data_IF_373736307139
#
_entry.id   IF_373736307139
#
_cell.length_a   1.000
_cell.length_b   1.000
_cell.length_c   1.000
_cell.angle_alpha   90.00
_cell.angle_beta   90.00
_cell.angle_gamma   90.00
#
_symmetry.space_group_name_H-M   'P 1'
#
loop_
_entity.id
_entity.type
_entity.pdbx_description
1 polymer ?
#
# COMPACT_ATOMS: atom_id res chain seq x y z
N UNK A 1 -11.27 13.56 23.60
CA UNK A 1 -10.51 12.19 24.04
C UNK A 1 -10.69 11.05 23.38
N UNK A 2 -12.56 11.05 22.78
CA UNK A 2 -13.10 10.05 21.93
C UNK A 2 -12.82 9.92 20.09
N UNK A 3 -12.26 11.08 19.79
CA UNK A 3 -12.54 11.22 18.48
C UNK A 3 -11.13 10.69 18.09
N UNK A 4 -9.63 10.62 18.59
CA UNK A 4 -8.94 9.72 18.11
C UNK A 4 -8.44 8.50 18.32
N UNK A 5 -9.31 7.61 19.06
CA UNK A 5 -9.88 6.15 18.94
C UNK A 5 -10.54 6.12 17.61
N UNK A 6 -11.80 6.69 16.99
CA UNK A 6 -12.47 6.14 16.10
C UNK A 6 -11.24 5.72 15.00
N UNK A 7 -10.49 7.05 14.59
CA UNK A 7 -9.41 7.01 13.45
C UNK A 7 -8.36 5.96 13.73
N UNK A 8 -7.88 5.84 14.20
CA UNK A 8 -7.15 4.64 14.71
C UNK A 8 -8.23 3.26 14.39
N UNK A 9 -8.93 2.70 14.82
CA UNK A 9 -10.18 1.72 15.18
C UNK A 9 -10.26 1.48 13.05
N UNK A 10 -10.67 2.65 12.46
CA UNK A 10 -10.57 2.67 11.22
C UNK A 10 -9.54 2.00 10.56
N UNK A 11 -8.05 2.37 10.84
CA UNK A 11 -6.67 2.55 10.44
C UNK A 11 -6.68 0.72 10.30
N UNK A 12 -7.18 0.06 11.66
CA UNK A 12 -6.63 -1.24 12.12
C UNK A 12 -7.79 -2.03 11.57
N UNK A 13 -9.01 -1.25 11.00
CA UNK A 13 -9.92 -1.86 10.21
C UNK A 13 -9.44 -2.00 8.61
N UNK A 14 -8.73 -0.88 8.35
CA UNK A 14 -8.52 -0.81 6.62
C UNK A 14 -6.83 -2.11 7.02
N UNK A 15 -6.58 -1.99 7.78
CA UNK A 15 -5.24 -3.05 7.77
C UNK A 15 -5.83 -4.15 7.69
N UNK A 16 -6.66 -4.99 8.77
CA UNK A 16 -7.63 -6.13 8.63
C UNK A 16 -8.87 -6.28 7.38
N UNK A 17 -9.16 -5.43 7.01
CA UNK A 17 -10.63 -5.28 6.00
C UNK A 17 -10.58 -4.32 4.63
N UNK A 18 -9.84 -4.76 3.74
CA UNK A 18 -10.86 -4.61 2.40
C UNK A 18 -11.40 -5.54 2.09
N UNK A 19 -13.04 -5.62 2.70
CA UNK A 19 -14.16 -6.34 2.80
C UNK A 19 -15.05 -5.35 2.05
N UNK A 20 -15.18 -6.24 0.57
CA UNK A 20 -16.66 -5.55 -0.17
C UNK A 20 -17.62 -5.76 0.72
N UNK A 21 -18.64 -4.66 0.57
CA UNK A 21 -19.93 -4.57 1.28
C UNK A 21 -20.74 -5.21 -0.16
N UNK A 22 -20.91 -6.77 0.47
CA UNK A 22 -22.63 -7.06 -0.71
C UNK A 22 -23.09 -7.90 0.00
N UNK A 23 -24.69 -7.72 0.89
CA UNK A 23 -25.96 -8.69 1.16
C UNK A 23 -25.76 -10.31 1.31
N UNK A 24 -26.35 -10.49 2.19
CA UNK A 24 -26.43 -11.51 3.43
C UNK A 24 -26.85 -12.50 1.99
N UNK A 25 -26.41 -14.04 2.59
CA UNK A 25 -27.58 -14.98 2.27
C UNK A 25 -27.98 -15.70 3.58
N UNK A 26 -29.13 -15.93 4.15
CA UNK A 26 -29.88 -16.34 5.72
C UNK A 26 -29.72 -17.87 5.03
N UNK A 27 -28.63 -18.65 5.63
CA UNK A 27 -28.63 -20.18 6.09
C UNK A 27 -27.63 -20.43 6.65
N UNK A 28 -28.07 -20.74 7.85
CA UNK A 28 -27.60 -21.85 8.81
C UNK A 28 -27.46 -21.07 10.00
N UNK A 29 -28.36 -21.31 10.83
CA UNK A 29 -28.26 -20.80 12.51
C UNK A 29 -28.09 -22.08 13.12
N UNK A 30 -26.68 -22.09 13.02
CA UNK A 30 -26.14 -22.40 14.66
C UNK A 30 -25.96 -21.77 16.03
N UNK A 31 -26.67 -22.04 17.07
CA UNK A 31 -26.96 -21.01 18.58
C UNK A 31 -26.08 -20.95 19.03
N UNK A 32 -25.06 -20.41 18.53
CA UNK A 32 -23.41 -19.73 18.60
C UNK A 32 -23.76 -18.58 18.46
N UNK A 33 -23.27 -17.52 19.33
CA UNK A 33 -23.16 -15.91 19.21
C UNK A 33 -22.23 -15.65 18.39
N UNK A 34 -22.52 -15.20 16.76
CA UNK A 34 -21.92 -14.99 15.98
C UNK A 34 -20.61 -14.08 16.04
N UNK A 35 -20.49 -13.31 16.61
CA UNK A 35 -19.60 -12.80 17.46
C UNK A 35 -18.28 -13.71 18.38
N UNK A 36 -18.59 -14.98 18.76
CA UNK A 36 -17.83 -16.14 19.75
C UNK A 36 -17.09 -16.99 18.43
N UNK A 37 -18.36 -17.25 17.41
CA UNK A 37 -18.19 -17.78 16.28
C UNK A 37 -16.95 -17.39 15.41
N UNK A 38 -16.79 -16.18 15.30
CA UNK A 38 -15.99 -15.14 14.74
C UNK A 38 -14.47 -15.34 15.28
N UNK A 39 -14.60 -14.72 16.83
CA UNK A 39 -13.37 -15.00 17.86
C UNK A 39 -12.93 -16.02 17.62
N UNK A 40 -13.28 -17.35 17.48
CA UNK A 40 -12.74 -18.42 17.36
C UNK A 40 -12.28 -18.78 16.10
N UNK A 41 -12.53 -18.71 15.07
CA UNK A 41 -12.35 -18.70 13.85
C UNK A 41 -11.30 -17.73 13.46
N UNK A 42 -11.16 -16.54 13.97
CA UNK A 42 -10.08 -15.53 13.91
C UNK A 42 -8.34 -16.38 14.83
N UNK A 43 -9.22 -16.94 16.07
CA UNK A 43 -7.76 -17.68 16.82
C UNK A 43 -7.39 -18.92 16.10
N UNK A 44 -8.17 -19.42 15.85
CA UNK A 44 -7.89 -21.19 15.03
C UNK A 44 -6.99 -20.55 13.87
N UNK A 45 -7.50 -19.70 12.72
CA UNK A 45 -6.91 -19.46 11.66
C UNK A 45 -5.75 -18.73 12.17
N UNK A 46 -5.06 -17.46 13.34
CA UNK A 46 -3.63 -17.22 13.56
C UNK A 46 -2.83 -18.67 14.17
N UNK A 47 -3.78 -19.62 14.93
CA UNK A 47 -2.98 -20.50 15.52
C UNK A 47 -2.22 -21.85 14.34
N UNK A 48 -2.99 -21.74 12.99
CA UNK A 48 -3.02 -22.60 12.17
C UNK A 48 -1.52 -22.08 11.56
N UNK A 49 -1.46 -20.68 11.60
CA UNK A 49 -0.63 -19.82 10.29
C UNK A 49 0.86 -19.59 11.51
N UNK A 50 0.98 -19.92 12.28
CA UNK A 50 2.11 -20.21 13.63
C UNK A 50 2.62 -21.55 13.18
N UNK A 51 2.36 -22.25 12.40
CA UNK A 51 3.17 -23.37 11.86
C UNK A 51 3.66 -24.76 13.27
N UNK A 52 4.41 -25.04 13.39
CA UNK A 52 4.47 -26.28 14.23
C UNK A 52 4.74 -25.81 15.82
N UNK A 53 3.41 -25.81 16.38
CA UNK A 53 3.54 -25.37 17.74
C UNK A 53 3.66 -26.58 18.51
N UNK A 54 4.44 -26.89 19.66
CA UNK A 54 4.14 -27.90 20.46
C UNK A 54 2.95 -28.24 21.10
N UNK A 55 2.38 -28.99 20.62
CA UNK A 55 1.03 -29.42 21.47
C UNK A 55 0.53 -29.41 22.62
N UNK A 56 1.68 -29.55 23.00
CA UNK A 56 1.94 -29.08 25.08
C UNK A 56 1.14 -27.23 25.14
N UNK A 57 2.06 -26.71 24.41
CA UNK A 57 1.74 -25.02 24.24
C UNK A 57 0.39 -24.37 23.90
N UNK A 58 0.22 -25.45 22.98
CA UNK A 58 -1.04 -25.17 21.57
C UNK A 58 -2.21 -24.30 22.86
N UNK A 59 -2.62 -25.19 23.66
CA UNK A 59 -3.93 -24.82 24.78
C UNK A 59 -3.55 -23.32 25.36
N UNK A 60 -2.79 -23.10 25.69
CA UNK A 60 -2.27 -22.00 25.94
C UNK A 60 -2.03 -20.45 25.10
N UNK A 61 -1.72 -20.98 24.12
CA UNK A 61 -1.06 -19.57 22.97
C UNK A 61 -2.64 -19.73 22.35
N UNK A 62 -3.51 -20.31 22.11
CA UNK A 62 -5.08 -20.49 22.17
C UNK A 62 -5.80 -19.66 22.86
N UNK A 63 -5.32 -19.68 23.84
CA UNK A 63 -6.77 -18.99 25.34
C UNK A 63 -5.85 -17.41 24.98
N UNK A 64 -4.54 -17.23 24.69
CA UNK A 64 -4.08 -15.65 24.73
C UNK A 64 -4.93 -15.17 23.38
N UNK A 65 -4.72 -15.83 22.44
CA UNK A 65 -5.34 -15.41 21.00
C UNK A 65 -6.74 -15.03 21.02
N UNK A 66 -7.37 -16.17 21.92
CA UNK A 66 -8.69 -15.69 22.03
C UNK A 66 -9.35 -14.42 22.51
N UNK A 67 -8.40 -14.37 23.76
CA UNK A 67 -8.87 -13.03 24.78
C UNK A 67 -8.49 -11.81 23.99
N UNK A 68 -7.28 -11.59 22.85
CA UNK A 68 -7.34 -10.30 22.20
C UNK A 68 -8.49 -10.29 21.19
N UNK A 69 -9.08 -11.28 20.34
CA UNK A 69 -9.99 -11.27 19.56
C UNK A 69 -11.05 -10.87 20.33
N UNK A 70 -11.46 -11.55 21.50
CA UNK A 70 -13.02 -11.21 22.28
C UNK A 70 -12.99 -10.10 22.52
N UNK A 71 -11.83 -9.18 22.90
CA UNK A 71 -11.67 -7.70 23.17
C UNK A 71 -11.79 -7.01 22.03
N UNK A 72 -11.39 -7.56 20.69
CA UNK A 72 -11.54 -6.30 19.83
C UNK A 72 -12.91 -6.96 19.16
N UNK A 73 -13.60 -7.70 19.65
CA UNK A 73 -15.33 -8.23 18.87
C UNK A 73 -15.72 -7.71 20.05
N UNK A 74 -15.42 -7.26 21.35
CA UNK A 74 -16.35 -6.66 22.34
C UNK A 74 -16.52 -4.76 22.11
N UNK A 75 -15.38 -4.57 21.28
CA UNK A 75 -15.26 -2.78 20.85
C UNK A 75 -16.18 -2.95 19.67
N UNK A 76 -15.90 -3.89 18.72
CA UNK A 76 -16.58 -3.91 17.57
C UNK A 76 -18.21 -4.26 16.95
N UNK A 77 -18.77 -4.71 18.39
CA UNK A 77 -20.12 -4.55 18.64
C UNK A 77 -21.01 -3.68 18.95
N UNK A 78 -20.27 -2.92 19.62
CA UNK A 78 -20.52 -1.30 19.78
C UNK A 78 -20.95 -0.55 18.19
N UNK A 79 -20.24 -0.43 16.99
CA UNK A 79 -20.21 -0.03 15.91
C UNK A 79 -20.49 -1.07 14.82
N UNK A 80 -20.68 -1.80 15.02
CA UNK A 80 -21.49 -2.63 13.82
C UNK A 80 -22.12 -4.03 14.46
N UNK A 81 -22.93 -4.57 13.41
CA UNK A 81 -24.44 -5.27 14.15
C UNK A 81 -23.96 -6.76 14.09
N UNK A 82 -23.29 -7.27 13.31
CA UNK A 82 -22.49 -8.44 12.98
C UNK A 82 -20.83 -8.40 13.19
N UNK A 83 -20.40 -9.43 12.93
CA UNK A 83 -18.84 -9.64 12.69
C UNK A 83 -18.59 -9.44 11.73
N UNK A 84 -17.23 -8.83 11.13
CA UNK A 84 -16.75 -8.55 9.75
C UNK A 84 -17.10 -10.23 9.18
N UNK A 85 -17.54 -10.62 8.16
CA UNK A 85 -17.24 -11.85 7.15
C UNK A 85 -16.01 -12.14 6.51
N UNK A 86 -15.32 -12.96 7.36
CA UNK A 86 -14.66 -13.79 6.60
C UNK A 86 -14.89 -14.60 6.10
N UNK A 87 -14.76 -14.36 4.65
CA UNK A 87 -15.29 -14.98 3.30
C UNK A 87 -13.72 -16.29 3.85
N UNK A 88 -14.17 -17.62 4.00
CA UNK A 88 -13.07 -18.11 3.82
C UNK A 88 -13.05 -18.51 2.28
N UNK A 89 -11.53 -17.60 1.99
CA UNK A 89 -11.62 -17.27 0.53
C UNK A 89 -11.56 -18.85 -0.32
N UNK A 90 -10.97 -19.78 0.72
CA UNK A 90 -11.37 -21.12 -0.06
C UNK A 90 -12.36 -21.20 -0.84
N UNK A 91 -13.38 -21.14 -0.60
CA UNK A 91 -14.73 -21.26 -1.00
C UNK A 91 -15.29 -20.34 -2.44
N UNK A 92 -14.34 -19.43 -2.59
CA UNK A 92 -14.46 -18.54 -3.91
C UNK A 92 -13.83 -19.48 -5.47
N UNK A 93 -13.97 -20.61 -5.69
CA UNK A 93 -12.77 -21.37 -6.57
C UNK A 93 -13.59 -22.16 -7.36
N UNK A 94 -14.06 -21.56 -8.02
CA UNK A 94 -15.16 -21.96 -9.18
C UNK A 94 -15.19 -20.29 -10.08
N UNK A 95 -15.39 -20.07 -11.72
CA UNK A 95 -15.11 -19.29 -12.43
C UNK A 95 -16.14 -18.09 -12.08
N UNK A 96 -17.48 -18.35 -11.92
CA UNK A 96 -18.63 -18.14 -11.77
C UNK A 96 -18.87 -17.51 -10.47
N UNK A 97 -18.36 -18.00 -9.11
CA UNK A 97 -18.04 -16.91 -8.03
C UNK A 97 -16.63 -16.33 -8.19
N UNK A 98 -15.78 -16.71 -8.53
CA UNK A 98 -14.91 -15.10 -8.74
C UNK A 98 -15.39 -14.08 -9.82
N UNK A 99 -16.06 -14.45 -10.56
CA UNK A 99 -16.42 -13.45 -11.62
C UNK A 99 -17.59 -12.53 -10.73
N UNK A 100 -18.64 -13.17 -10.19
CA UNK A 100 -19.65 -12.20 -9.19
C UNK A 100 -19.06 -11.64 -8.05
N UNK A 101 -17.79 -12.15 -7.76
CA UNK A 101 -17.30 -11.27 -6.37
C UNK A 101 -16.62 -9.82 -7.24
N UNK A 102 -15.91 -10.52 -8.07
CA UNK A 102 -14.72 -9.17 -8.64
C UNK A 102 -14.93 -8.47 -9.90
N UNK A 103 -15.61 -8.97 -10.76
CA UNK A 103 -15.36 -8.44 -12.27
C UNK A 103 -15.74 -7.12 -11.96
N UNK A 104 -16.87 -6.66 -11.26
CA UNK A 104 -16.77 -5.25 -11.15
C UNK A 104 -16.12 -4.27 -10.72
N UNK A 105 -15.38 -4.80 -9.87
CA UNK A 105 -13.98 -3.81 -9.10
C UNK A 105 -13.24 -4.31 -10.21
N UNK A 106 -12.74 -5.39 -11.19
CA UNK A 106 -11.98 -5.40 -11.92
C UNK A 106 -12.11 -4.61 -13.10
N UNK A 107 -13.37 -4.14 -13.78
CA UNK A 107 -13.83 -3.67 -15.22
C UNK A 107 -13.44 -2.13 -14.84
N UNK A 108 -13.55 -1.65 -13.25
CA UNK A 108 -13.91 -0.35 -13.21
C UNK A 108 -12.06 -0.17 -13.32
N UNK A 109 -11.07 -0.48 -12.43
CA UNK A 109 -10.15 -0.44 -12.21
C UNK A 109 -9.29 -0.90 -13.78
N UNK A 110 -9.89 -1.29 -14.60
CA UNK A 110 -9.35 -1.34 -15.72
C UNK A 110 -9.20 -0.49 -16.56
N UNK A 111 -10.53 0.40 -16.88
CA UNK A 111 -10.47 1.58 -17.47
C UNK A 111 -9.39 2.47 -16.88
N UNK A 112 -9.35 2.70 -15.61
CA UNK A 112 -8.44 3.80 -15.01
C UNK A 112 -6.81 2.98 -15.11
N UNK A 113 -6.76 1.93 -15.84
CA UNK A 113 -4.94 1.61 -15.82
C UNK A 113 -4.40 1.73 -16.76
N UNK A 114 -2.87 2.12 -17.04
CA UNK A 114 -2.27 1.84 -18.09
C UNK A 114 -1.38 0.89 -17.88
N UNK A 115 -0.88 -0.04 -18.87
CA UNK A 115 -0.55 -1.40 -18.77
C UNK A 115 1.30 -0.74 -19.15
N UNK A 116 2.17 -0.71 -18.03
CA UNK A 116 3.49 -0.80 -18.29
C UNK A 116 4.13 -2.14 -18.07
N UNK A 117 4.65 -2.28 -19.20
CA UNK A 117 5.40 -3.50 -19.01
C UNK A 117 6.90 -3.02 -19.26
N UNK A 118 8.02 -3.52 -18.04
CA UNK A 118 9.38 -2.87 -18.41
C UNK A 118 10.23 -4.21 -17.71
N UNK A 119 11.56 -4.41 -18.06
CA UNK A 119 12.99 -5.17 -17.79
C UNK A 119 13.43 -4.37 -17.68
N UNK A 120 14.13 -5.29 -16.44
CA UNK A 120 15.65 -4.58 -15.99
C UNK A 120 16.28 -5.54 -15.86
N UNK A 121 17.50 -5.11 -15.87
CA UNK A 121 18.66 -6.26 -15.37
C UNK A 121 19.66 -5.28 -15.09
N UNK A 122 19.69 -5.50 -13.73
CA UNK A 122 20.08 -4.72 -12.05
C UNK A 122 19.08 -3.64 -11.96
N UNK A 123 19.81 -2.44 -12.14
CA UNK A 123 18.92 -1.22 -12.39
C UNK A 123 19.27 -0.35 -13.68
N UNK A 124 19.22 -0.86 -14.65
CA UNK A 124 18.81 -0.37 -15.88
C UNK A 124 17.50 -1.16 -16.60
N UNK A 125 16.88 0.05 -16.61
CA UNK A 125 15.66 -0.68 -17.47
C UNK A 125 15.79 -0.99 -19.11
N UNK A 126 16.03 -1.64 -19.74
CA UNK A 126 16.42 -2.27 -21.07
C UNK A 126 15.33 -2.60 -21.97
N UNK A 127 13.92 -2.64 -21.19
CA UNK A 127 12.66 -2.66 -22.09
C UNK A 127 12.28 -1.74 -20.99
N UNK A 128 10.81 -0.67 -21.42
CA UNK A 128 10.22 -0.36 -21.35
C UNK A 128 8.93 -0.28 -22.21
N UNK A 129 8.03 -0.23 -21.75
CA UNK A 129 6.26 0.14 -22.56
C UNK A 129 5.65 0.78 -21.79
N UNK A 130 5.24 1.83 -22.08
CA UNK A 130 3.37 2.48 -21.58
C UNK A 130 2.85 2.43 -22.24
N UNK A 131 1.63 1.71 -22.44
CA UNK A 131 0.20 1.81 -23.34
C UNK A 131 -0.63 1.71 -22.53
N UNK A 132 -1.64 2.54 -23.04
CA UNK A 132 -3.46 2.66 -22.14
C UNK A 132 -3.51 0.85 -22.59
N UNK A 133 -4.31 0.76 -21.60
CA UNK A 133 -4.78 -1.05 -21.51
C UNK A 133 -5.79 -1.58 -22.54
N UNK A 134 -5.02 -2.60 -23.20
CA UNK A 134 -6.29 -2.71 -24.35
C UNK A 134 -7.80 -2.55 -23.88
N UNK A 135 -8.76 -2.34 -24.89
CA UNK A 135 -9.98 -2.81 -24.47
C UNK A 135 -10.32 -3.95 -23.93
N UNK A 136 -11.18 -4.15 -22.93
CA UNK A 136 -11.28 -5.95 -22.78
C UNK A 136 -12.00 -6.52 -23.66
N UNK A 137 -12.69 -6.22 -24.40
CA UNK A 137 -13.61 -6.74 -25.75
C UNK A 137 -12.24 -7.31 -26.32
N UNK A 138 -11.01 -6.64 -26.87
CA UNK A 138 -10.44 -6.94 -27.29
C UNK A 138 -8.94 -7.90 -26.09
N UNK A 139 -9.24 -7.95 -25.47
CA UNK A 139 -8.55 -8.96 -24.48
C UNK A 139 -9.42 -10.07 -24.30
N UNK A 140 -10.65 -10.09 -24.37
CA UNK A 140 -11.47 -11.46 -23.92
C UNK A 140 -11.77 -11.72 -25.32
N UNK A 141 -11.41 -10.97 -26.80
CA UNK A 141 -11.52 -11.97 -27.92
C UNK A 141 -9.92 -12.65 -28.21
N UNK A 142 -8.82 -12.96 -27.27
CA UNK A 142 -7.58 -13.13 -27.79
C UNK A 142 -7.69 -14.41 -26.50
N UNK A 143 -7.66 -13.73 -25.29
CA UNK A 143 -7.61 -14.29 -24.21
C UNK A 143 -8.81 -14.63 -23.04
N UNK A 144 -10.09 -15.22 -23.42
CA UNK A 144 -11.52 -15.30 -22.85
C UNK A 144 -10.83 -15.95 -21.52
N UNK A 145 -11.93 -14.39 -20.48
CA UNK A 145 -11.75 -14.23 -19.01
C UNK A 145 -11.86 -15.61 -18.06
N UNK A 146 -13.16 -16.02 -18.74
CA UNK A 146 -13.41 -17.89 -18.09
C UNK A 146 -12.22 -18.97 -18.52
N UNK A 147 -12.11 -19.12 -19.89
CA UNK A 147 -10.90 -20.06 -20.06
C UNK A 147 -9.80 -19.52 -19.34
N UNK A 148 -10.09 -18.31 -19.11
CA UNK A 148 -8.04 -17.95 -18.30
C UNK A 148 -7.92 -17.99 -17.11
N UNK A 149 -9.36 -17.97 -16.23
CA UNK A 149 -9.94 -18.17 -14.67
C UNK A 149 -9.69 -19.46 -14.66
N UNK A 150 -10.24 -20.29 -15.68
CA UNK A 150 -10.43 -21.63 -15.32
C UNK A 150 -8.99 -22.07 -15.70
N UNK A 151 -7.82 -21.61 -16.91
CA UNK A 151 -6.81 -22.32 -16.57
C UNK A 151 -5.49 -22.26 -15.39
N UNK A 152 -6.01 -20.76 -14.54
CA UNK A 152 -5.46 -20.76 -13.33
C UNK A 152 -5.87 -21.06 -12.37
N UNK A 153 -7.35 -21.86 -12.49
CA UNK A 153 -7.85 -22.78 -11.13
C UNK A 153 -7.11 -24.55 -11.53
N UNK A 154 -6.76 -24.73 -12.58
CA UNK A 154 -6.70 -25.83 -13.31
C UNK A 154 -4.99 -25.92 -12.76
N UNK A 155 -3.97 -25.01 -12.66
CA UNK A 155 -3.14 -24.70 -12.02
C UNK A 155 -2.71 -24.91 -10.84
N UNK A 156 -4.34 -24.71 -10.07
CA UNK A 156 -4.07 -24.87 -8.55
C UNK A 156 -3.97 -23.54 -8.34
N UNK A 157 -4.11 -22.81 -8.86
CA UNK A 157 -4.09 -21.23 -7.70
C UNK A 157 -5.21 -20.93 -7.09
N UNK A 158 -4.64 -20.22 -5.88
CA UNK A 158 -6.39 -19.92 -4.99
C UNK A 158 -6.13 -18.06 -5.22
N UNK A 159 -7.20 -18.02 -5.82
CA UNK A 159 -7.16 -16.56 -5.95
C UNK A 159 -7.87 -16.02 -4.87
N UNK A 160 -7.19 -15.52 -3.61
CA UNK A 160 -7.76 -14.94 -2.34
C UNK A 160 -8.72 -13.65 -1.94
N UNK A 161 -8.52 -12.67 -2.97
CA UNK A 161 -8.58 -11.69 -3.02
C UNK A 161 -8.76 -10.56 -4.35
N UNK A 162 -9.62 -9.62 -3.88
CA UNK A 162 -9.39 -8.79 -5.88
C UNK A 162 -8.11 -8.24 -5.94
N UNK A 163 -7.30 -8.01 -5.33
CA UNK A 163 -5.83 -7.68 -5.28
C UNK A 163 -4.97 -8.82 -6.00
N UNK A 164 -5.38 -9.93 -5.58
CA UNK A 164 -4.92 -11.26 -6.68
C UNK A 164 -5.57 -11.36 -7.25
N UNK A 165 -7.08 -11.38 -8.04
CA UNK A 165 -7.95 -11.46 -8.97
C UNK A 165 -7.75 -10.29 -9.60
N UNK A 166 -7.17 -9.21 -9.41
CA UNK A 166 -6.83 -8.48 -10.30
C UNK A 166 -5.12 -8.60 -10.81
N UNK A 167 -3.61 -8.97 -10.23
CA UNK A 167 -2.74 -9.16 -10.61
C UNK A 167 -2.95 -10.22 -11.67
N UNK A 168 -3.69 -11.54 -11.36
CA UNK A 168 -3.89 -12.78 -12.54
C UNK A 168 -4.61 -11.95 -13.49
N UNK A 169 -5.54 -10.98 -13.56
CA UNK A 169 -6.56 -10.81 -15.04
C UNK A 169 -5.24 -9.97 -15.97
N UNK A 170 -4.83 -9.01 -14.90
CA UNK A 170 -3.89 -7.61 -15.88
C UNK A 170 -2.43 -8.45 -16.08
N UNK A 171 -2.52 -9.92 -16.06
CA UNK A 171 -1.60 -10.47 -16.77
C UNK A 171 -2.14 -11.57 -18.34
N UNK A 172 -3.49 -10.96 -18.43
CA UNK A 172 -3.68 -11.20 -19.56
C UNK A 172 -3.59 -9.59 -20.69
N UNK A 173 -3.51 -8.66 -20.07
CA UNK A 173 -3.61 -7.37 -20.85
C UNK A 173 -2.38 -7.04 -21.38
N UNK A 174 -0.81 -7.67 -20.32
CA UNK A 174 0.01 -7.97 -20.97
C UNK A 174 0.05 -8.76 -22.31
N UNK A 175 -0.24 -9.98 -22.32
CA UNK A 175 -0.04 -10.84 -23.05
C UNK A 175 -0.33 -10.20 -24.37
N UNK A 176 -2.04 -9.47 -24.85
CA UNK A 176 -2.27 -9.09 -25.76
C UNK A 176 -1.08 -8.17 -26.17
N UNK A 177 -0.40 -7.02 -25.24
CA UNK A 177 0.81 -6.11 -25.72
C UNK A 177 1.75 -6.90 -26.25
N UNK A 178 2.02 -8.09 -25.56
CA UNK A 178 4.01 -8.87 -26.07
C UNK A 178 3.46 -9.78 -26.84
N UNK A 179 2.40 -9.82 -27.80
CA UNK A 179 1.74 -10.81 -28.78
C UNK A 179 2.53 -9.60 -30.03
N UNK A 180 1.73 -8.84 -29.96
CA UNK A 180 1.89 -7.88 -31.28
C UNK A 180 3.60 -7.10 -31.30
N UNK A 181 4.38 -7.78 -30.02
CA UNK A 181 6.05 -6.89 -29.97
C UNK A 181 6.77 -8.21 -30.52
N UNK A 182 7.25 -8.91 -31.65
CA UNK A 182 7.89 -9.88 -31.62
C UNK A 182 9.41 -9.64 -31.31
N UNK A 183 9.83 -8.55 -31.57
CA UNK A 183 11.50 -8.32 -30.74
C UNK A 183 11.24 -8.81 -29.38
N UNK A 184 10.36 -8.40 -28.44
CA UNK A 184 10.48 -9.14 -27.84
C UNK A 184 10.40 -10.35 -26.98
N UNK A 185 9.70 -11.34 -27.78
CA UNK A 185 9.72 -12.74 -27.46
C UNK A 185 10.86 -13.47 -27.84
N UNK A 186 11.47 -12.64 -28.99
CA UNK A 186 12.52 -13.23 -30.03
C UNK A 186 13.89 -12.74 -29.37
N UNK A 187 14.16 -11.58 -28.30
CA UNK A 187 15.21 -11.40 -27.85
C UNK A 187 15.82 -11.73 -26.63
N UNK A 188 14.78 -12.79 -25.85
CA UNK A 188 15.41 -13.65 -24.86
C UNK A 188 15.38 -12.96 -23.28
N UNK A 189 14.36 -12.09 -23.42
CA UNK A 189 13.83 -10.24 -22.75
C UNK A 189 12.93 -11.61 -21.52
N UNK A 190 13.07 -10.67 -19.76
CA UNK A 190 12.59 -11.29 -19.24
C UNK A 190 12.27 -12.90 -18.54
N UNK A 191 14.24 -13.39 -18.76
CA UNK A 191 14.70 -14.84 -18.93
C UNK A 191 13.87 -15.56 -19.38
N UNK A 192 13.25 -15.60 -20.38
CA UNK A 192 12.96 -16.75 -20.96
C UNK A 192 13.57 -17.12 -22.50
N UNK A 193 14.10 -18.18 -22.73
CA UNK A 193 14.62 -18.42 -24.11
C UNK A 193 14.01 -17.04 -25.16
N UNK A 194 15.07 -16.83 -25.93
CA UNK A 194 14.57 -16.28 -27.23
C UNK A 194 13.90 -17.59 -28.27
N UNK A 195 12.75 -17.18 -28.63
CA UNK A 195 12.25 -18.32 -29.58
C UNK A 195 11.26 -17.28 -30.72
N UNK A 196 10.57 -18.12 -31.94
CA UNK A 196 10.63 -17.73 -32.54
C UNK A 196 8.85 -17.80 -32.87
N UNK A 197 8.51 -18.63 -31.53
CA UNK A 197 7.24 -18.85 -31.50
C UNK A 197 6.44 -19.03 -30.37
N UNK A 198 5.41 -17.62 -30.45
CA UNK A 198 4.14 -17.03 -29.60
C UNK A 198 4.36 -17.91 -28.70
N UNK A 199 3.61 -19.18 -28.74
CA UNK A 199 2.94 -19.82 -27.83
C UNK A 199 3.63 -20.71 -26.73
N UNK A 200 4.99 -21.08 -27.71
CA UNK A 200 6.05 -21.46 -26.53
C UNK A 200 6.11 -20.07 -26.04
N UNK A 201 6.47 -19.36 -26.13
CA UNK A 201 7.23 -17.93 -25.04
C UNK A 201 5.57 -18.09 -24.43
N UNK A 202 4.75 -17.29 -25.04
CA UNK A 202 3.14 -17.14 -24.01
C UNK A 202 3.68 -17.99 -23.13
N UNK A 203 3.48 -19.07 -23.19
CA UNK A 203 3.64 -20.03 -22.02
C UNK A 203 4.56 -20.21 -20.70
N UNK A 204 6.13 -19.95 -21.39
CA UNK A 204 7.32 -19.46 -20.43
C UNK A 204 6.09 -18.77 -19.55
N UNK A 205 6.34 -17.11 -20.43
CA UNK A 205 5.92 -16.07 -19.62
C UNK A 205 4.57 -16.13 -18.74
N UNK A 206 3.22 -16.70 -18.94
CA UNK A 206 2.65 -17.63 -17.89
C UNK A 206 3.43 -17.85 -16.55
N UNK A 207 4.10 -18.86 -16.58
CA UNK A 207 4.84 -19.69 -15.57
C UNK A 207 5.66 -18.70 -14.92
N UNK A 208 6.17 -17.77 -15.65
CA UNK A 208 7.06 -17.04 -14.77
C UNK A 208 6.55 -16.00 -13.72
N UNK A 209 5.43 -15.43 -14.81
CA UNK A 209 5.00 -13.94 -14.05
C UNK A 209 3.66 -14.97 -12.98
N UNK A 210 3.05 -15.89 -13.21
CA UNK A 210 2.49 -16.61 -12.06
C UNK A 210 3.49 -16.98 -10.77
N UNK A 211 4.39 -17.46 -10.92
CA UNK A 211 5.09 -17.46 -9.75
C UNK A 211 5.78 -16.23 -9.22
N UNK A 212 6.08 -15.05 -10.02
CA UNK A 212 6.34 -13.48 -9.34
C UNK A 212 5.03 -13.09 -8.85
N UNK A 213 4.02 -13.30 -9.09
CA UNK A 213 2.77 -12.64 -8.89
C UNK A 213 2.43 -13.68 -7.03
N UNK A 214 2.82 -15.01 -7.30
CA UNK A 214 2.57 -15.54 -5.90
C UNK A 214 3.57 -15.30 -4.86
N UNK A 215 4.66 -15.24 -5.10
CA UNK A 215 6.05 -14.80 -4.46
C UNK A 215 5.48 -12.79 -4.08
N UNK A 216 4.87 -12.17 -4.92
CA UNK A 216 5.12 -11.09 -4.13
C UNK A 216 2.80 -10.65 -3.29
N UNK A 217 2.41 -11.65 -3.21
CA UNK A 217 1.41 -11.86 -2.97
C UNK A 217 1.17 -12.79 -1.43
N UNK A 218 2.36 -13.28 -1.29
CA UNK A 218 2.80 -13.69 -0.47
C UNK A 218 4.02 -12.67 0.82
N UNK A 219 4.53 -12.38 0.04
CA UNK A 219 5.62 -11.21 0.55
C UNK A 219 4.26 -10.29 1.07
N UNK A 220 3.44 -9.45 0.38
CA UNK A 220 2.51 -9.08 1.30
C UNK A 220 1.44 -8.82 2.04
N UNK A 221 1.18 -10.84 2.36
CA UNK A 221 0.66 -10.98 3.16
C UNK A 221 1.51 -11.30 4.16
N UNK A 222 2.95 -11.56 4.73
CA UNK A 222 3.51 -11.52 5.69
C UNK A 222 4.03 -9.92 6.26
N UNK A 223 4.30 -9.48 5.05
CA UNK A 223 4.59 -7.64 5.43
C UNK A 223 3.44 -6.87 6.46
N UNK A 224 2.36 -7.31 5.40
CA UNK A 224 1.17 -7.18 7.02
C UNK A 224 1.09 -7.70 8.18
N UNK A 225 1.22 -8.89 8.24
CA UNK A 225 0.92 -9.48 9.55
C UNK A 225 2.21 -8.74 10.30
N UNK A 226 3.39 -8.60 10.05
CA UNK A 226 4.45 -8.15 11.05
C UNK A 226 4.15 -6.66 11.11
N UNK A 227 3.57 -5.61 9.86
CA UNK A 227 3.20 -4.52 10.67
C UNK A 227 2.41 -4.29 11.85
N UNK A 228 1.06 -5.33 11.49
CA UNK A 228 0.31 -5.31 13.24
C UNK A 228 0.88 -5.58 14.33
N UNK A 229 2.03 -6.22 14.40
CA UNK A 229 2.97 -6.00 15.38
C UNK A 229 4.04 -5.07 16.01
N UNK A 230 3.49 -4.34 15.07
CA UNK A 230 4.95 -2.79 15.19
C UNK A 230 3.58 -2.21 15.60
N UNK A 231 2.51 -1.96 15.12
CA UNK A 231 1.30 -1.02 15.29
C UNK A 231 0.79 -1.05 16.72
N UNK A 232 1.00 -2.37 17.12
CA UNK A 232 0.52 -3.09 18.33
C UNK A 232 1.38 -2.55 19.33
N UNK A 233 3.11 -2.51 18.88
CA UNK A 233 4.37 -1.84 19.94
C UNK A 233 4.25 -0.63 20.10
N UNK A 234 3.75 0.18 18.98
CA UNK A 234 4.18 1.58 19.01
C UNK A 234 2.08 2.20 19.80
N UNK A 235 1.21 1.37 20.14
CA UNK A 235 0.14 1.71 20.60
C UNK A 235 0.18 1.76 21.89
N UNK A 236 1.48 0.58 22.55
CA UNK A 236 1.83 0.58 23.75
C UNK A 236 2.90 1.66 24.22
N UNK A 237 3.33 2.18 23.44
CA UNK A 237 4.66 3.57 23.58
C UNK A 237 3.73 4.89 23.59
N UNK A 238 2.73 4.39 23.99
CA UNK A 238 1.89 6.14 23.78
C UNK A 238 0.73 5.75 25.34
N UNK A 239 0.34 4.74 25.79
CA UNK A 239 0.00 4.49 26.88
C UNK A 239 1.01 4.94 28.57
N UNK A 240 1.33 6.00 28.76
CA UNK A 240 2.38 5.80 29.65
C UNK A 240 1.53 5.28 31.11
N UNK A 241 2.63 4.68 32.01
CA UNK A 241 3.50 4.79 33.45
C UNK A 241 2.40 3.75 34.11
N UNK A 242 1.57 2.44 33.58
CA UNK A 242 1.56 1.70 34.37
C UNK A 242 2.55 0.59 33.94
N UNK A 243 3.52 -0.11 35.16
CA UNK A 243 4.69 -0.54 34.93
C UNK A 243 4.00 -2.35 34.96
N UNK A 244 3.12 -2.73 34.77
CA UNK A 244 2.50 -4.02 35.05
C UNK A 244 2.44 -4.97 33.64
N UNK A 245 2.45 -4.69 32.72
CA UNK A 245 2.83 -4.91 31.26
C UNK A 245 4.25 -4.84 31.03
N UNK A 246 5.28 -4.64 31.41
CA UNK A 246 6.78 -4.78 31.56
C UNK A 246 7.22 -5.68 31.82
N UNK A 247 7.08 -6.54 32.85
CA UNK A 247 7.07 -7.56 33.52
C UNK A 247 6.96 -8.63 32.81
N UNK A 248 5.69 -9.25 32.31
CA UNK A 248 5.03 -9.79 31.62
C UNK A 248 5.53 -9.97 29.87
N UNK A 249 6.15 -9.43 29.54
CA UNK A 249 7.90 -9.44 28.25
C UNK A 249 8.67 -9.66 28.86
N UNK A 250 9.18 -9.35 30.10
CA UNK A 250 10.52 -9.74 30.56
C UNK A 250 10.20 -11.71 30.78
N UNK A 251 9.03 -11.74 31.05
CA UNK A 251 9.15 -13.37 31.52
C UNK A 251 8.95 -14.49 30.37
N UNK A 252 8.75 -13.49 28.77
CA UNK A 252 8.75 -14.18 27.24
C UNK A 252 10.07 -13.73 26.97
N UNK A 253 11.08 -13.37 27.52
CA UNK A 253 12.60 -13.88 27.01
C UNK A 253 13.54 -14.64 28.02
N UNK A 254 12.64 -15.76 28.59
CA UNK A 254 13.08 -16.86 29.38
C UNK A 254 12.61 -18.59 28.93
N UNK A 255 12.27 -17.65 26.95
CA UNK A 255 12.18 -19.29 26.45
C UNK A 255 13.45 -20.16 26.11
N UNK A 256 13.76 -21.28 25.99
CA UNK A 256 15.11 -22.03 25.86
C UNK A 256 15.71 -21.60 24.73
N UNK A 257 16.75 -21.56 24.45
CA UNK A 257 17.77 -21.16 23.72
C UNK A 257 18.27 -22.02 21.93
N UNK A 258 16.96 -22.92 22.00
CA UNK A 258 17.35 -23.87 21.40
C UNK A 258 16.19 -23.99 20.15
N UNK A 259 15.13 -23.14 19.92
CA UNK A 259 14.28 -22.72 18.12
C UNK A 259 16.26 -22.75 17.34
N UNK A 260 16.35 -24.00 16.25
CA UNK A 260 17.12 -23.21 15.39
C UNK A 260 16.64 -22.09 15.02
N UNK A 261 17.77 -21.06 14.80
CA UNK A 261 17.66 -20.09 14.19
C UNK A 261 17.85 -20.52 12.80
N UNK A 262 16.82 -20.53 12.18
CA UNK A 262 16.78 -20.53 10.50
C UNK A 262 17.71 -19.06 10.80
N UNK A 263 18.79 -18.60 10.40
CA UNK A 263 19.20 -17.34 9.84
C UNK A 263 18.52 -16.96 8.58
N UNK A 264 17.70 -16.53 8.87
CA UNK A 264 17.05 -15.77 8.06
C UNK A 264 17.89 -14.06 8.41
N UNK A 265 18.09 -13.59 7.22
CA UNK A 265 19.24 -12.79 7.13
C UNK A 265 18.44 -11.75 7.69
N UNK A 266 18.26 -11.50 8.78
CA UNK A 266 18.33 -9.59 9.12
C UNK A 266 19.02 -8.94 8.04
N UNK A 267 18.16 -8.46 7.24
CA UNK A 267 18.55 -7.42 6.79
C UNK A 267 18.47 -6.37 8.08
N UNK A 268 19.29 -6.35 8.58
CA UNK A 268 19.11 -5.11 9.84
C UNK A 268 18.94 -4.08 9.21
N UNK A 269 17.83 -3.68 9.69
CA UNK A 269 17.49 -2.45 9.20
C UNK A 269 18.24 -1.14 10.12
N UNK A 270 19.60 -1.16 9.11
CA UNK A 270 20.70 -0.36 9.97
C UNK A 270 19.60 1.04 9.83
N UNK A 271 19.30 1.32 10.98
CA UNK A 271 18.44 2.49 11.47
C UNK A 271 19.63 3.35 11.59
N UNK A 272 20.10 4.41 10.44
CA UNK A 272 21.33 5.35 9.79
C UNK A 272 20.45 6.46 10.58
N UNK A 273 21.84 6.93 11.26
CA UNK A 273 21.34 8.56 12.16
C UNK A 273 21.01 9.33 11.07
N UNK A 274 19.89 10.14 11.48
CA UNK A 274 19.50 11.19 11.00
C UNK A 274 19.97 12.42 11.20
N UNK A 275 20.79 12.59 10.72
CA UNK A 275 22.54 13.38 10.00
C UNK A 275 22.81 13.61 8.59
N UNK A 276 22.93 14.41 8.22
CA UNK A 276 23.60 14.83 6.24
C UNK A 276 24.41 13.94 6.34
N UNK A 277 25.72 13.99 7.17
CA UNK A 277 26.61 13.24 7.09
C UNK A 277 26.87 12.13 7.21
N UNK A 278 25.34 11.06 8.45
CA UNK A 278 25.18 9.69 8.19
C UNK A 278 24.48 9.27 6.86
N UNK A 279 23.68 10.00 6.31
CA UNK A 279 22.61 9.71 5.42
C UNK A 279 23.54 9.41 4.06
N UNK A 280 24.53 10.48 4.15
CA UNK A 280 25.65 10.74 2.87
C UNK A 280 26.61 9.39 2.90
N UNK A 281 26.81 8.84 4.02
CA UNK A 281 28.23 7.95 4.21
C UNK A 281 27.04 6.75 4.31
N UNK A 282 25.94 7.01 4.24
CA UNK A 282 25.15 5.55 3.99
C UNK A 282 24.55 4.84 2.66
N UNK A 283 24.40 6.05 1.73
CA UNK A 283 23.77 6.00 1.08
C UNK A 283 24.13 6.84 -0.61
N UNK A 284 25.17 7.65 -0.29
CA UNK A 284 25.51 8.72 -2.01
C UNK A 284 26.20 7.76 -2.49
N UNK A 285 27.07 6.75 -2.25
CA UNK A 285 27.91 5.83 -3.11
C UNK A 285 26.69 5.36 -4.38
N UNK A 286 25.89 4.21 -3.95
CA UNK A 286 24.82 4.10 -4.24
C UNK A 286 23.79 4.95 -5.13
N UNK A 287 23.79 5.89 -4.33
CA UNK A 287 23.03 7.06 -5.10
C UNK A 287 23.12 7.84 -6.72
N UNK A 288 24.67 7.80 -6.41
CA UNK A 288 25.63 8.12 -7.61
C UNK A 288 25.53 7.30 -8.22
N UNK A 289 25.44 6.08 -8.04
CA UNK A 289 25.74 4.77 -9.32
C UNK A 289 24.24 5.09 -9.81
N UNK A 290 23.00 4.99 -8.82
CA UNK A 290 21.77 5.18 -9.60
C UNK A 290 21.67 5.84 -10.65
N UNK A 291 22.23 7.17 -10.11
CA UNK A 291 22.24 8.91 -11.46
C UNK A 291 22.60 8.63 -12.43
N UNK A 292 23.87 8.21 -12.15
CA UNK A 292 24.41 8.10 -13.55
C UNK A 292 24.15 6.78 -14.77
N UNK A 293 23.22 5.56 -14.19
CA UNK A 293 22.87 4.94 -15.31
C UNK A 293 20.70 5.36 -15.01
N UNK A 294 20.27 6.15 -14.70
CA UNK A 294 18.88 6.91 -14.50
C UNK A 294 19.19 7.20 -16.10
N UNK A 295 17.81 6.76 -17.13
CA UNK A 295 17.90 7.82 -18.38
C UNK A 295 16.21 7.46 -18.90
N UNK A 296 15.80 8.40 -19.01
CA UNK A 296 14.37 8.72 -19.03
C UNK A 296 13.44 10.00 -19.31
N UNK A 297 12.40 10.36 -19.64
CA UNK A 297 11.95 11.43 -20.02
C UNK A 297 10.52 11.77 -19.06
N UNK A 298 10.32 13.06 -18.13
CA UNK A 298 9.69 13.29 -17.77
C UNK A 298 8.38 14.58 -18.03
N UNK A 299 7.56 14.00 -18.73
CA UNK A 299 6.13 14.77 -19.12
C UNK A 299 5.16 15.14 -18.57
N UNK A 300 4.46 16.02 -18.58
CA UNK A 300 3.20 16.30 -17.30
C UNK A 300 2.45 17.26 -18.71
N UNK A 301 1.10 17.39 -19.51
CA UNK A 301 0.04 18.14 -19.58
C UNK A 301 -0.52 18.64 -18.66
N UNK A 302 -0.95 20.08 -18.67
CA UNK A 302 -2.04 20.40 -17.76
C UNK A 302 -3.82 20.73 -19.06
N UNK A 303 -4.30 21.00 -18.40
CA UNK A 303 -5.68 20.67 -19.18
C UNK A 303 -5.55 22.13 -20.39
N UNK A 304 -4.85 23.25 -19.77
CA UNK A 304 -4.66 24.22 -20.57
C UNK A 304 -3.93 24.15 -21.76
N UNK A 305 -3.77 23.10 -21.98
CA UNK A 305 -2.45 22.26 -23.10
C UNK A 305 -0.99 22.64 -22.88
N UNK A 306 -0.59 22.96 -21.87
CA UNK A 306 0.28 23.62 -21.32
C UNK A 306 1.54 22.41 -21.29
N UNK A 307 2.47 22.44 -21.99
CA UNK A 307 3.35 20.53 -21.76
C UNK A 307 4.82 20.64 -20.96
N UNK A 308 5.15 20.27 -19.51
CA UNK A 308 5.87 20.27 -18.53
C UNK A 308 6.71 19.09 -19.15
N UNK A 309 8.46 19.44 -19.54
CA UNK A 309 8.71 18.24 -20.10
C UNK A 309 10.56 18.01 -20.42
N UNK A 310 11.47 17.05 -19.22
CA UNK A 310 12.81 17.13 -19.28
C UNK A 310 13.18 15.61 -19.42
N UNK A 311 14.31 15.78 -19.69
CA UNK A 311 14.87 14.53 -19.11
C UNK A 311 15.88 13.90 -18.15
N UNK A 312 15.84 13.44 -17.69
CA UNK A 312 16.16 12.69 -16.49
C UNK A 312 17.52 11.45 -16.97
N UNK A 313 18.60 12.01 -15.71
CA UNK A 313 18.77 12.85 -15.29
C UNK A 313 19.28 13.74 -15.45
N UNK A 314 19.40 15.02 -14.94
CA UNK A 314 20.12 16.24 -15.36
C UNK A 314 21.43 16.03 -14.97
N UNK A 315 22.26 17.29 -15.62
CA UNK A 315 23.54 16.89 -14.68
C UNK A 315 23.88 17.27 -13.85
N UNK A 316 24.08 16.42 -12.99
CA UNK A 316 24.71 16.23 -11.39
C UNK A 316 25.57 17.82 -10.75
N UNK A 317 26.08 18.24 -11.64
CA UNK A 317 26.27 19.61 -11.33
C UNK A 317 25.53 20.53 -11.60
N UNK A 318 24.56 20.71 -12.51
CA UNK A 318 23.69 21.64 -12.69
C UNK A 318 22.69 21.51 -11.42
N UNK A 319 22.28 20.10 -10.90
CA UNK A 319 21.18 20.11 -9.97
C UNK A 319 22.07 20.30 -8.30
N UNK A 320 23.43 19.93 -8.33
CA UNK A 320 24.12 20.83 -7.32
C UNK A 320 24.55 22.21 -6.83
N UNK A 321 24.75 22.79 -8.35
CA UNK A 321 24.48 23.74 -8.48
C UNK A 321 23.15 24.86 -7.59
N UNK A 322 22.41 24.67 -8.12
CA UNK A 322 20.70 25.09 -7.79
C UNK A 322 20.24 24.43 -6.71
N UNK A 323 20.24 23.35 -6.20
CA UNK A 323 19.82 22.76 -4.97
C UNK A 323 20.85 21.66 -4.14
N UNK A 324 21.87 22.38 -3.90
CA UNK A 324 23.00 21.43 -3.09
C UNK A 324 22.46 20.50 -2.19
N UNK A 325 23.40 19.41 -2.25
CA UNK A 325 22.59 17.71 -1.72
C UNK A 325 22.65 17.92 -0.29
N UNK A 326 23.82 18.56 0.73
CA UNK A 326 23.80 18.91 2.31
C UNK A 326 22.82 19.37 2.46
N UNK A 327 22.60 20.88 2.24
CA UNK A 327 21.36 21.49 2.55
C UNK A 327 20.16 21.05 1.86
N UNK A 328 20.05 20.11 0.74
CA UNK A 328 18.75 19.37 0.71
C UNK A 328 18.40 18.86 1.81
N UNK A 329 19.30 18.01 1.87
CA UNK A 329 19.00 16.70 3.13
C UNK A 329 18.83 17.65 4.28
N UNK A 330 19.37 18.42 4.43
CA UNK A 330 19.71 19.68 6.01
C UNK A 330 17.84 19.86 6.43
N UNK A 331 17.90 20.56 5.28
CA UNK A 331 16.03 20.76 4.35
C UNK A 331 15.22 20.02 5.10
N UNK A 332 15.45 18.33 4.50
CA UNK A 332 14.37 17.28 4.99
C UNK A 332 14.17 17.39 6.22
N UNK A 333 15.94 17.29 6.85
CA UNK A 333 15.98 16.49 8.80
C UNK A 333 15.49 18.12 9.09
N UNK A 334 15.37 19.43 8.88
CA UNK A 334 14.80 20.20 10.03
C UNK A 334 13.29 20.25 9.21
N UNK A 335 12.73 19.79 8.94
CA UNK A 335 11.10 19.72 8.76
C UNK A 335 10.73 17.75 9.24
N UNK A 336 11.83 17.79 9.61
CA UNK A 336 11.54 16.21 10.15
C UNK A 336 10.93 14.82 9.58
N UNK A 337 11.52 15.20 8.68
CA UNK A 337 11.22 13.48 7.54
C UNK A 337 12.41 12.92 7.46
N UNK A 338 12.20 11.50 8.39
CA UNK A 338 13.04 10.71 8.34
C UNK A 338 13.16 9.33 6.98
N UNK A 339 14.17 9.54 6.81
CA UNK A 339 15.00 8.51 5.64
C UNK A 339 15.38 7.46 5.91
N UNK A 340 14.52 6.18 6.13
CA UNK A 340 14.74 5.10 7.08
C UNK A 340 15.57 4.47 5.68
N UNK A 341 15.73 4.02 4.47
CA UNK A 341 15.90 3.22 3.46
C UNK A 341 16.47 4.19 2.54
N UNK A 342 17.45 3.60 1.41
CA UNK A 342 17.86 4.22 -0.10
C UNK A 342 16.50 4.15 -0.55
N UNK A 343 15.89 3.33 -0.88
CA UNK A 343 14.75 4.54 -1.65
C UNK A 343 13.93 5.54 -1.15
N UNK A 344 13.71 5.86 -0.26
CA UNK A 344 13.16 7.15 0.13
C UNK A 344 14.55 8.19 0.22
N UNK A 345 15.77 7.80 0.20
CA UNK A 345 16.64 8.80 0.06
C UNK A 345 17.07 9.16 -1.46
N UNK A 346 16.53 8.21 -2.53
CA UNK A 346 16.51 8.50 -4.02
C UNK A 346 15.54 9.41 -4.04
N UNK A 347 14.26 8.60 -3.41
CA UNK A 347 12.91 9.59 -3.90
C UNK A 347 13.13 11.00 -3.21
N UNK A 348 13.40 11.42 -2.42
CA UNK A 348 13.60 12.76 -2.00
C UNK A 348 14.82 13.10 -2.61
N UNK A 349 15.54 13.11 -2.95
CA UNK A 349 16.96 13.64 -3.99
C UNK A 349 16.56 13.37 -5.47
N UNK A 350 15.88 12.59 -6.16
CA UNK A 350 15.61 13.09 -7.45
C UNK A 350 14.96 14.23 -7.37
N UNK A 351 14.34 14.82 -6.82
CA UNK A 351 13.22 15.94 -6.78
C UNK A 351 13.26 17.09 -7.13
N UNK A 352 15.02 17.16 -6.98
CA UNK A 352 15.59 18.21 -7.04
C UNK A 352 16.20 18.60 -8.97
N UNK A 353 16.49 17.22 -9.45
CA UNK A 353 16.15 17.26 -10.51
C UNK A 353 14.87 17.94 -11.38
N UNK A 354 13.70 17.85 -11.26
CA UNK A 354 12.55 18.49 -11.43
C UNK A 354 12.64 20.13 -10.75
N UNK A 355 12.38 19.87 -9.33
CA UNK A 355 12.61 21.30 -9.31
C UNK A 355 13.20 22.90 -10.44
N UNK A 356 14.72 21.90 -10.84
CA UNK A 356 15.86 22.66 -11.28
C UNK A 356 15.07 23.41 -12.66
N UNK A 357 14.20 21.75 -13.37
CA UNK A 357 13.38 22.02 -14.55
C UNK A 357 12.21 22.94 -14.79
N UNK A 358 11.29 22.91 -13.26
CA UNK A 358 10.84 23.94 -13.47
C UNK A 358 10.82 25.10 -13.01
N UNK A 359 12.05 25.76 -12.31
CA UNK A 359 12.20 26.85 -12.33
C UNK A 359 12.64 27.65 -13.88
N UNK A 360 13.49 26.96 -14.61
CA UNK A 360 13.65 27.21 -15.71
C UNK A 360 11.90 27.44 -16.51
N UNK A 361 10.90 27.38 -16.34
CA UNK A 361 9.43 27.22 -17.23
C UNK A 361 8.59 27.91 -16.07
N UNK A 362 8.83 29.40 -16.01
CA UNK A 362 7.70 30.11 -15.34
C UNK A 362 5.99 30.01 -15.81
N UNK A 363 5.95 29.62 -17.01
CA UNK A 363 4.56 29.38 -17.79
C UNK A 363 3.83 28.40 -16.86
N UNK A 364 4.74 27.27 -16.52
CA UNK A 364 4.54 25.87 -16.28
C UNK A 364 4.26 26.33 -14.50
N UNK A 365 4.52 26.53 -13.73
CA UNK A 365 4.38 26.70 -12.31
C UNK A 365 3.36 28.15 -11.89
N UNK A 366 3.52 28.85 -12.86
CA UNK A 366 2.10 29.70 -12.87
C UNK A 366 1.34 29.61 -13.19
N UNK A 367 0.89 28.49 -13.92
CA UNK A 367 -0.10 27.54 -14.57
C UNK A 367 -1.31 26.97 -13.65
N UNK A 368 -0.18 26.84 -12.04
CA UNK A 368 -1.17 25.83 -11.48
C UNK A 368 -0.50 24.23 -11.63
N UNK A 369 0.68 23.71 -11.64
CA UNK A 369 1.20 22.54 -12.13
C UNK A 369 1.09 21.87 -10.68
N UNK A 370 0.73 20.34 -11.03
CA UNK A 370 0.57 19.70 -10.06
C UNK A 370 -0.60 19.71 -9.15
N UNK A 371 -1.25 20.54 -8.97
CA UNK A 371 -2.72 21.01 -8.29
C UNK A 371 -2.28 21.89 -7.31
N UNK A 372 -1.00 22.61 -7.16
CA UNK A 372 -0.39 23.87 -6.86
C UNK A 372 -1.25 25.07 -7.41
N UNK A 373 -1.81 25.99 -6.76
CA UNK A 373 -2.37 27.55 -6.93
C UNK A 373 -1.63 28.07 -7.72
N UNK A 374 -2.21 28.69 -8.87
CA UNK A 374 -1.07 29.49 -9.72
C UNK A 374 -0.24 30.35 -8.91
N UNK A 375 0.98 30.83 -8.74
CA UNK A 375 1.60 31.81 -7.73
C UNK A 375 2.78 32.34 -8.72
N UNK A 376 2.85 33.40 -8.40
CA UNK A 376 4.06 34.57 -9.02
C UNK A 376 5.32 35.00 -8.92
N UNK A 377 5.63 33.97 -7.89
CA UNK A 377 7.16 33.71 -7.28
C UNK A 377 7.26 32.57 -7.93
N UNK A 378 8.50 31.74 -7.61
CA UNK A 378 9.10 31.32 -7.64
C UNK A 378 9.14 30.63 -6.44
N UNK A 379 9.47 31.18 -5.58
CA UNK A 379 10.14 30.63 -3.62
C UNK A 379 8.81 29.99 -3.35
N UNK A 380 7.39 31.02 -3.18
CA UNK A 380 6.07 30.45 -3.12
C UNK A 380 6.08 29.34 -3.88
N UNK A 381 6.02 28.74 -5.23
CA UNK A 381 5.72 28.04 -5.62
C UNK A 381 6.69 26.06 -5.11
N UNK A 382 7.87 26.74 -4.74
CA UNK A 382 8.88 25.52 -4.61
C UNK A 382 8.34 25.18 -3.08
N UNK A 383 8.20 26.07 -2.67
CA UNK A 383 7.25 26.09 -0.83
C UNK A 383 6.46 25.27 -1.13
N UNK A 384 5.33 25.28 -1.81
CA UNK A 384 4.04 24.50 -2.08
C UNK A 384 4.35 23.22 -3.01
N UNK A 385 4.76 22.94 -3.89
CA UNK A 385 5.56 21.94 -4.36
C UNK A 385 6.29 21.06 -3.81
N UNK A 386 7.36 21.77 -2.78
CA UNK A 386 7.84 20.31 -1.62
C UNK A 386 6.47 19.81 -0.74
N UNK A 387 6.12 20.74 -0.16
CA UNK A 387 5.32 20.71 0.67
C UNK A 387 3.88 19.26 0.10
N UNK A 388 3.77 19.67 -0.97
CA UNK A 388 2.62 18.28 -1.85
C UNK A 388 3.36 17.26 -1.75
N UNK A 389 4.68 17.37 -2.79
CA UNK A 389 5.47 15.98 -2.87
C UNK A 389 6.06 15.48 -1.89
N UNK A 390 6.41 15.77 -0.59
CA UNK A 390 6.13 15.29 0.82
C UNK A 390 5.11 14.72 1.61
N UNK A 391 3.75 15.54 1.33
CA UNK A 391 2.99 14.76 1.52
C UNK A 391 2.12 13.76 0.99
N UNK A 392 2.15 13.67 -0.65
CA UNK A 392 2.20 12.80 -1.30
C UNK A 392 3.05 11.16 -0.93
N UNK A 393 4.56 11.41 -0.91
CA UNK A 393 5.26 10.46 -0.52
C UNK A 393 5.21 9.82 0.40
N UNK A 394 4.41 10.98 2.15
CA UNK A 394 3.90 9.95 3.27
C UNK A 394 2.91 9.29 2.70
N UNK A 395 1.90 9.89 2.18
CA UNK A 395 0.60 9.13 1.78
C UNK A 395 0.89 7.64 1.50
N UNK A 396 1.74 7.72 0.22
CA UNK A 396 2.52 6.82 -0.56
C UNK A 396 3.37 5.45 0.39
N UNK A 397 3.79 5.53 1.48
CA UNK A 397 4.63 4.98 2.46
C UNK A 397 3.89 4.48 4.23
N UNK A 398 2.61 5.14 3.86
CA UNK A 398 1.84 4.70 4.77
C UNK A 398 2.49 6.00 6.54
N UNK A 399 3.20 6.70 6.01
CA UNK A 399 3.69 7.89 7.51
C UNK A 399 2.58 8.63 7.42
N UNK A 400 2.47 9.07 8.87
CA UNK A 400 1.68 10.20 8.90
C UNK A 400 1.49 11.26 8.34
N UNK A 401 0.59 12.05 7.15
CA UNK A 401 1.20 13.22 6.98
C UNK A 401 0.97 14.44 8.39
N UNK A 402 2.76 14.59 8.87
CA UNK A 402 2.20 15.68 9.95
C UNK A 402 2.14 16.90 9.50
N UNK A 403 0.96 17.70 9.92
CA UNK A 403 0.42 19.20 8.64
C UNK A 403 0.95 20.08 9.28
N UNK A 404 1.77 21.38 8.86
CA UNK A 404 2.13 22.35 9.59
C UNK A 404 1.60 23.61 9.43
N UNK A 405 1.56 24.37 10.01
CA UNK A 405 0.96 25.56 9.84
C UNK A 405 0.24 25.97 11.30
N UNK A 406 1.01 27.33 12.33
CA UNK A 406 0.56 27.76 13.72
C UNK A 406 -0.46 28.58 13.69
N UNK A 407 -0.66 29.10 12.47
CA UNK A 407 -2.13 30.00 11.76
C UNK A 407 -3.36 29.29 11.49
N UNK A 408 -3.06 28.17 10.90
CA UNK A 408 -4.46 27.92 10.18
C UNK A 408 -4.57 26.51 11.55
N UNK A 409 -4.69 26.36 12.37
CA UNK A 409 -4.26 25.24 13.74
C UNK A 409 -6.19 26.12 14.58
N UNK A 410 -5.69 27.78 14.49
CA UNK A 410 -7.33 27.88 15.40
C UNK A 410 -8.32 28.21 14.13
N UNK A 411 -8.35 28.63 13.71
CA UNK A 411 -9.22 28.05 12.09
C UNK A 411 -9.87 26.72 11.85
N UNK A 412 -8.96 25.86 12.02
CA UNK A 412 -9.30 24.61 12.11
C UNK A 412 -9.78 23.95 13.30
N UNK A 413 -9.81 24.43 14.47
CA UNK A 413 -10.36 24.32 15.77
C UNK A 413 -11.54 24.43 15.74
N UNK A 414 -11.55 26.04 15.27
CA UNK A 414 -12.89 27.07 15.28
C UNK A 414 -13.69 26.06 14.06
N UNK A 415 -13.53 25.62 13.25
CA UNK A 415 -14.37 24.81 12.15
C UNK A 415 -14.76 23.36 12.78
N UNK A 416 -13.60 22.74 13.83
CA UNK A 416 -14.11 21.47 14.33
C UNK A 416 -15.17 21.61 15.35
N UNK A 417 -15.41 22.83 16.19
CA UNK A 417 -15.85 22.65 17.21
C UNK A 417 -17.31 23.15 16.74
N UNK A 418 -17.57 24.30 15.67
CA UNK A 418 -19.21 24.51 14.94
C UNK A 418 -19.35 23.11 14.78
N UNK A 419 -18.46 22.23 14.10
CA UNK A 419 -18.80 21.04 13.56
C UNK A 419 -19.61 19.97 14.75
N UNK A 420 -18.83 20.27 16.26
CA UNK A 420 -18.89 19.60 17.19
C UNK A 420 -20.25 19.78 17.59
N UNK A 421 -20.66 21.29 17.85
CA UNK A 421 -21.66 22.35 18.45
C UNK A 421 -22.73 21.69 17.54
N UNK A 422 -22.80 21.83 16.43
CA UNK A 422 -24.42 21.02 15.21
C UNK A 422 -24.59 19.90 15.30
N UNK A 423 -23.29 18.99 15.32
CA UNK A 423 -23.23 17.76 15.58
C UNK A 423 -24.28 16.95 17.13
N UNK A 424 -23.96 17.66 18.21
CA UNK A 424 -24.46 17.62 19.59
C UNK A 424 -25.76 18.55 19.53
N UNK A 425 -26.15 19.34 18.65
CA UNK A 425 -27.67 19.65 18.66
C UNK A 425 -28.41 19.25 17.80
N UNK A 426 -27.62 17.95 16.66
CA UNK A 426 -28.46 17.53 16.09
C UNK A 426 -28.99 16.10 16.84
N UNK A 427 -27.86 15.55 17.74
CA UNK A 427 -28.29 14.37 18.43
C UNK A 427 -29.10 15.04 19.87
N UNK A 428 -29.09 15.58 20.41
CA UNK A 428 -30.22 15.84 21.53
C UNK A 428 -31.33 16.58 20.92
N UNK A 429 -31.63 16.83 19.85
CA UNK A 429 -32.76 17.37 18.62
C UNK A 429 -33.41 15.58 18.39
N UNK A 430 -32.39 14.39 18.06
CA UNK A 430 -32.91 13.41 17.87
C UNK A 430 -33.28 12.96 19.15
N UNK A 431 -32.84 12.95 20.39
CA UNK A 431 -33.22 12.22 21.82
C UNK A 431 -34.66 12.70 22.22
N UNK A 432 -34.72 14.05 21.77
CA UNK A 432 -35.95 15.18 22.81
C UNK A 432 -37.15 14.60 21.55
N UNK A 433 -37.01 14.14 20.00
CA UNK A 433 -37.66 13.54 19.11
C UNK A 433 -38.28 12.13 19.60
N UNK A 434 -37.44 11.33 19.88
CA UNK A 434 -37.40 9.42 21.04
C UNK A 434 -39.05 9.32 21.18
N UNK A 435 -39.54 10.35 21.95
CA UNK A 435 -40.75 10.13 23.09
C UNK A 435 -42.05 10.45 22.33
N UNK A 436 -41.72 11.10 20.90
CA UNK A 436 -43.25 11.32 19.99
C UNK A 436 -43.55 10.02 18.73
N UNK A 437 -42.30 9.23 18.84
CA UNK A 437 -41.93 8.19 18.10
C UNK A 437 -42.41 6.78 19.21
N UNK A 438 -42.87 6.75 20.33
CA UNK A 438 -43.48 5.51 21.24
C UNK A 438 -45.15 5.71 21.21
N UNK A 439 -45.60 6.78 21.14
CA UNK A 439 -47.35 7.13 20.82
C UNK A 439 -47.46 6.90 19.41
N UNK A 440 -46.78 6.50 18.69
CA UNK A 440 -47.54 6.14 17.09
C UNK A 440 -47.21 4.75 17.49
#
# INVERSE_FOLDING_TARGET
>A
MKTKHTVHILTLLFALGTVAFFVARPEAQTTEDPWEAWVDQQTDTVLKSAGDIDEAQRPEMRAKIREKFSALAAELKNEIALPPQTQDYAILQTVKQLRKAYDEGYNQKHKDTTVRVSYTVGDAEIFAYDESVPPLAEVDAKYPRDAWLQMLLDKGITIKNAEAYWEYLFLRDTLVHLERQPQVWTSGLFSIPATEDWETYKAAYIERELDQIQKRLREGQLARVFNIDEIVKEHHRHLGKDDAPGKVFRSLQSFPKEIPRVEFSKKSIIVVPQTVKALRDAYDEKYNERYAITSGSVSYTLDNGITFKYNVPLLMSEVDAKYPRDTWLQMLLDKRITIDNFEEYWAYLSKRDELVELEKQPEVWSAGLFGIAPTEDWETYKDAYLKQMLEKLHRRNGKAAVYFGKADAEEALIGAEEALKRSRELIENLEQSKPLLRDR
#
